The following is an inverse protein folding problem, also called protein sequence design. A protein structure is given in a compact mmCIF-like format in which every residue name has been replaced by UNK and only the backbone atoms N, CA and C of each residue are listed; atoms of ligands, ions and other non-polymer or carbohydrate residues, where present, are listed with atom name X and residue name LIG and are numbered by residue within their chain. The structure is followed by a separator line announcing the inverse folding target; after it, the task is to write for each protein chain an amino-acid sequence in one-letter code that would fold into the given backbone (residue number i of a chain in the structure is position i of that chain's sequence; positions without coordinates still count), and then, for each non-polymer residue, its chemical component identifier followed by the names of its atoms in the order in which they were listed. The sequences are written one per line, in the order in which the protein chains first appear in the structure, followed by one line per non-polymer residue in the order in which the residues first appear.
data_IF_205241397662
#
_entry.id   IF_205241397662
#
_cell.length_a   1.000
_cell.length_b   1.000
_cell.length_c   1.000
_cell.angle_alpha   90.00
_cell.angle_beta   90.00
_cell.angle_gamma   90.00
#
_symmetry.space_group_name_H-M   'P 1'
#
loop_
_entity.id
_entity.type
_entity.pdbx_description
1 polymer ?
#
# COMPACT_ATOMS: atom_id res chain seq x y z
N UNK A 1 24.01 30.62 -71.72
CA UNK A 1 24.26 30.03 -70.32
C UNK A 1 22.56 29.56 -69.68
N UNK A 2 22.42 28.91 -69.35
CA UNK A 2 20.75 28.33 -68.98
C UNK A 2 19.72 28.64 -69.95
N UNK A 3 18.72 27.55 -70.17
CA UNK A 3 18.48 26.19 -69.01
C UNK A 3 17.63 25.41 -69.85
N UNK A 4 17.81 24.10 -69.60
CA UNK A 4 16.75 23.47 -70.53
C UNK A 4 17.55 21.15 -70.34
N UNK A 5 18.07 21.44 -68.94
CA UNK A 5 18.20 20.63 -68.26
C UNK A 5 17.75 19.51 -67.05
N UNK A 6 16.75 20.40 -66.28
CA UNK A 6 16.19 19.87 -65.10
C UNK A 6 14.82 19.09 -65.41
N UNK A 7 13.66 19.15 -66.37
CA UNK A 7 12.44 18.24 -66.46
C UNK A 7 12.67 17.35 -66.16
N UNK A 8 14.10 16.55 -66.54
CA UNK A 8 13.48 14.46 -66.51
C UNK A 8 13.60 14.29 -65.09
N UNK A 9 14.76 14.79 -64.28
CA UNK A 9 15.25 13.98 -63.32
C UNK A 9 14.09 14.99 -61.69
N UNK A 10 13.26 15.71 -62.48
CA UNK A 10 12.38 16.14 -60.87
C UNK A 10 10.90 15.04 -61.61
N UNK A 11 10.89 14.70 -62.24
CA UNK A 11 9.60 13.58 -62.97
C UNK A 11 9.84 12.80 -62.04
N UNK A 12 11.38 12.12 -61.78
CA UNK A 12 11.84 11.01 -61.66
C UNK A 12 11.68 10.48 -59.93
N UNK A 13 12.06 11.69 -59.77
CA UNK A 13 12.09 12.09 -58.00
C UNK A 13 10.73 12.31 -57.63
N UNK A 14 9.75 12.94 -58.47
CA UNK A 14 8.36 12.65 -58.34
C UNK A 14 7.93 11.59 -58.09
N UNK A 15 8.21 10.63 -59.37
CA UNK A 15 7.49 8.62 -59.11
C UNK A 15 8.19 7.95 -57.85
N UNK A 16 9.45 7.92 -57.70
CA UNK A 16 9.96 7.82 -57.05
C UNK A 16 9.47 7.89 -55.46
N UNK A 17 9.43 8.84 -55.10
CA UNK A 17 8.81 9.79 -53.83
C UNK A 17 7.37 9.23 -53.29
N UNK A 18 6.46 8.64 -54.57
CA UNK A 18 5.02 8.66 -54.53
C UNK A 18 5.25 6.80 -54.19
N UNK A 19 6.26 6.57 -55.16
CA UNK A 19 6.24 4.83 -54.50
C UNK A 19 6.49 5.03 -53.30
N UNK A 20 7.83 5.60 -52.60
CA UNK A 20 7.90 5.36 -51.25
C UNK A 20 6.71 5.51 -50.61
N UNK A 21 5.99 6.63 -50.25
CA UNK A 21 5.38 6.75 -50.21
C UNK A 21 3.77 5.56 -49.92
N UNK A 22 3.60 5.03 -50.68
CA UNK A 22 2.52 4.12 -50.94
C UNK A 22 3.05 2.80 -49.45
N UNK A 23 4.47 2.50 -50.23
CA UNK A 23 5.19 1.48 -49.56
C UNK A 23 5.05 1.62 -48.07
N UNK A 24 5.04 3.10 -47.41
CA UNK A 24 4.65 3.59 -46.21
C UNK A 24 3.40 3.17 -45.91
N UNK A 25 2.91 3.69 -46.69
CA UNK A 25 1.30 3.94 -46.70
C UNK A 25 0.89 2.06 -46.28
N UNK A 26 1.20 1.64 -46.87
CA UNK A 26 1.05 0.22 -46.73
C UNK A 26 1.69 -0.72 -45.04
N UNK A 27 2.69 -0.60 -45.13
CA UNK A 27 3.71 -1.03 -43.86
C UNK A 27 2.75 -0.41 -42.64
N UNK A 28 2.37 0.78 -42.52
CA UNK A 28 1.74 1.45 -41.63
C UNK A 28 0.29 1.33 -41.71
N UNK A 29 -0.32 0.79 -42.56
CA UNK A 29 -1.56 -0.47 -42.60
C UNK A 29 -1.50 -1.36 -41.83
N UNK A 30 -0.36 -2.27 -42.22
CA UNK A 30 0.29 -3.38 -41.46
C UNK A 30 0.19 -3.68 -40.03
N UNK A 31 1.32 -2.53 -39.64
CA UNK A 31 1.14 -2.00 -38.62
C UNK A 31 -0.09 -2.31 -37.54
N UNK A 32 -0.77 -1.56 -38.44
CA UNK A 32 -2.27 -0.96 -37.69
C UNK A 32 -3.19 -2.28 -37.22
N UNK A 33 -2.71 -3.35 -38.79
CA UNK A 33 -3.60 -4.39 -38.30
C UNK A 33 -3.18 -5.47 -37.16
N UNK A 34 -1.97 -5.69 -37.53
CA UNK A 34 -0.74 -6.06 -36.29
C UNK A 34 -1.35 -5.64 -34.68
N UNK A 35 -1.81 -4.43 -34.90
CA UNK A 35 -1.88 -4.47 -33.69
C UNK A 35 -3.53 -4.46 -33.15
N UNK A 36 -4.08 -4.09 -34.12
CA UNK A 36 -5.84 -4.74 -33.83
C UNK A 36 -5.33 -5.67 -33.37
N UNK A 37 -4.79 -7.18 -34.58
CA UNK A 37 -4.94 -8.24 -34.13
C UNK A 37 -4.59 -8.51 -32.83
N UNK A 38 -3.09 -8.11 -32.63
CA UNK A 38 -2.55 -8.29 -30.97
C UNK A 38 -3.45 -7.97 -29.85
N UNK A 39 -3.90 -7.06 -30.06
CA UNK A 39 -5.15 -6.71 -28.93
C UNK A 39 -6.19 -7.89 -28.97
N UNK A 40 -7.12 -7.49 -29.92
CA UNK A 40 -8.08 -8.94 -29.79
C UNK A 40 -7.42 -10.34 -29.31
N UNK A 41 -6.38 -10.66 -29.66
CA UNK A 41 -5.50 -11.98 -29.06
C UNK A 41 -5.35 -12.26 -27.81
N UNK A 42 -4.97 -10.55 -26.96
CA UNK A 42 -4.59 -10.47 -25.68
C UNK A 42 -6.33 -10.14 -24.73
N UNK A 43 -7.27 -9.81 -25.39
CA UNK A 43 -8.41 -9.31 -24.99
C UNK A 43 -9.28 -11.38 -24.92
N UNK A 44 -9.12 -11.94 -25.92
CA UNK A 44 -9.40 -13.24 -25.83
C UNK A 44 -8.63 -14.15 -24.80
N UNK A 45 -6.84 -14.16 -25.26
CA UNK A 45 -6.17 -14.94 -24.37
C UNK A 45 -6.43 -14.42 -22.71
N UNK A 46 -6.71 -13.01 -22.64
CA UNK A 46 -6.56 -12.62 -21.48
C UNK A 46 -7.84 -13.29 -20.79
N UNK A 47 -8.54 -13.05 -20.96
CA UNK A 47 -10.11 -13.67 -19.85
C UNK A 47 -9.57 -15.39 -19.79
N UNK A 48 -9.36 -15.84 -20.69
CA UNK A 48 -9.43 -17.21 -20.69
C UNK A 48 -7.74 -17.59 -19.23
N UNK A 49 -6.87 -16.95 -19.44
CA UNK A 49 -5.91 -16.91 -18.29
C UNK A 49 -6.41 -16.18 -17.17
N UNK A 50 -7.45 -15.32 -17.16
CA UNK A 50 -7.79 -14.82 -15.76
C UNK A 50 -8.74 -15.71 -15.37
N UNK A 51 -9.60 -16.21 -15.75
CA UNK A 51 -10.47 -17.41 -15.88
C UNK A 51 -9.55 -18.58 -14.94
N UNK A 52 -8.45 -19.37 -15.61
CA UNK A 52 -7.52 -20.23 -14.89
C UNK A 52 -7.21 -19.63 -13.75
N UNK A 53 -6.43 -18.59 -13.67
CA UNK A 53 -5.64 -18.58 -12.52
C UNK A 53 -6.89 -17.98 -11.04
N UNK A 54 -8.07 -17.66 -11.31
CA UNK A 54 -9.39 -17.40 -10.36
C UNK A 54 -9.64 -18.98 -10.25
N UNK A 55 -9.61 -19.62 -10.93
CA UNK A 55 -9.77 -21.15 -10.29
C UNK A 55 -8.72 -21.88 -9.22
N UNK A 56 -7.77 -21.63 -10.36
CA UNK A 56 -6.76 -21.97 -9.68
C UNK A 56 -6.58 -21.50 -7.74
N UNK A 57 -6.90 -20.13 -7.76
CA UNK A 57 -7.28 -19.44 -6.59
C UNK A 57 -7.78 -20.28 -5.80
N UNK A 58 -9.03 -20.63 -5.98
CA UNK A 58 -10.55 -20.58 -5.51
C UNK A 58 -9.53 -22.23 -5.26
N UNK A 59 -8.98 -23.02 -5.73
CA UNK A 59 -8.28 -24.21 -5.53
C UNK A 59 -7.47 -24.48 -4.68
N UNK A 60 -6.36 -23.15 -4.21
CA UNK A 60 -5.25 -22.96 -3.47
C UNK A 60 -6.17 -22.47 -1.77
N UNK A 61 -7.14 -21.59 -2.12
CA UNK A 61 -7.97 -21.29 -1.20
C UNK A 61 -8.39 -22.59 -0.56
N UNK A 62 -9.39 -22.84 -1.26
CA UNK A 62 -10.06 -24.46 -0.79
C UNK A 62 -9.26 -25.89 0.31
N UNK A 63 -7.77 -25.67 -0.53
CA UNK A 63 -6.48 -26.58 0.17
C UNK A 63 -6.12 -25.65 1.25
N UNK A 64 -5.80 -24.37 1.00
CA UNK A 64 -5.49 -23.70 2.12
C UNK A 64 -6.17 -23.82 3.45
N UNK A 65 -7.87 -23.84 3.24
CA UNK A 65 -8.48 -23.42 4.04
C UNK A 65 -8.61 -25.25 4.66
N UNK A 66 -9.22 -26.25 4.06
CA UNK A 66 -8.61 -27.38 4.71
C UNK A 66 -7.77 -27.60 5.33
N UNK A 67 -6.26 -27.22 5.40
CA UNK A 67 -4.89 -27.45 5.83
C UNK A 67 -5.31 -26.73 7.19
N UNK A 68 -6.34 -25.51 7.29
CA UNK A 68 -6.18 -24.69 8.48
C UNK A 68 -7.66 -25.02 9.39
N UNK A 69 -8.21 -25.41 8.99
CA UNK A 69 -9.51 -26.14 9.41
C UNK A 69 -9.32 -27.18 10.29
N UNK A 70 -8.06 -27.99 10.09
CA UNK A 70 -7.53 -29.79 10.68
C UNK A 70 -6.61 -29.12 11.66
N UNK A 71 -5.88 -27.74 11.93
CA UNK A 71 -4.85 -27.33 13.22
C UNK A 71 -6.04 -26.67 14.12
N UNK A 72 -6.93 -25.94 13.52
CA UNK A 72 -7.70 -24.90 14.21
C UNK A 72 -8.32 -25.47 15.20
N UNK A 73 -8.95 -26.96 15.42
CA UNK A 73 -9.88 -27.32 16.21
C UNK A 73 -8.74 -28.40 17.63
N UNK A 74 -7.67 -28.76 16.62
CA UNK A 74 -6.26 -28.92 17.48
C UNK A 74 -5.77 -27.80 18.53
N UNK A 75 -5.89 -26.31 17.28
CA UNK A 75 -5.22 -25.49 18.37
C UNK A 75 -6.17 -24.58 19.30
N UNK A 76 -7.05 -25.27 19.01
CA UNK A 76 -8.10 -24.41 19.75
C UNK A 76 -8.26 -25.14 21.31
N UNK A 77 -8.22 -26.15 21.37
CA UNK A 77 -8.00 -27.47 22.47
C UNK A 77 -6.72 -26.42 22.80
N UNK A 78 -5.39 -26.64 22.40
CA UNK A 78 -4.66 -26.01 22.96
C UNK A 78 -4.59 -24.33 23.38
N UNK A 79 -5.07 -23.55 22.93
CA UNK A 79 -5.34 -22.19 22.77
C UNK A 79 -6.02 -22.06 24.06
N UNK A 80 -6.91 -23.10 24.49
CA UNK A 80 -7.75 -22.58 25.53
C UNK A 80 -7.11 -23.36 26.67
N UNK A 81 -6.53 -24.35 26.66
CA UNK A 81 -5.82 -25.27 28.05
C UNK A 81 -4.34 -24.24 28.14
N UNK A 82 -3.43 -23.42 26.98
CA UNK A 82 -2.86 -22.73 27.11
C UNK A 82 -2.82 -21.04 27.76
N UNK A 83 -4.38 -20.81 27.16
CA UNK A 83 -4.88 -19.56 27.63
C UNK A 83 -5.54 -19.43 29.04
N UNK A 84 -6.22 -20.97 29.77
CA UNK A 84 -5.83 -21.20 30.88
C UNK A 84 -4.24 -21.07 31.83
N UNK A 85 -3.43 -21.32 31.35
CA UNK A 85 -2.22 -21.25 31.97
C UNK A 85 -1.50 -20.10 31.87
N UNK A 86 -1.86 -19.33 30.81
CA UNK A 86 -0.97 -17.92 30.32
C UNK A 86 -1.25 -16.83 30.76
N UNK A 87 -2.39 -16.86 31.51
CA UNK A 87 -2.62 -15.52 32.14
C UNK A 87 -1.32 -14.84 32.64
N UNK A 88 -1.19 -14.89 32.96
CA UNK A 88 0.23 -14.48 33.60
C UNK A 88 1.47 -13.87 32.62
N UNK A 89 1.32 -15.09 31.54
CA UNK A 89 2.58 -14.60 30.64
C UNK A 89 2.18 -13.39 29.72
N UNK A 90 0.87 -13.58 29.11
CA UNK A 90 0.09 -12.60 28.12
C UNK A 90 -0.10 -11.27 28.66
N UNK A 91 0.06 -11.23 29.81
CA UNK A 91 0.25 -9.45 30.58
C UNK A 91 1.57 -8.70 30.23
N UNK A 92 2.30 -9.67 30.27
CA UNK A 92 3.96 -9.10 29.51
C UNK A 92 3.95 -9.47 27.96
N UNK A 93 3.13 -10.02 26.98
CA UNK A 93 3.12 -9.30 26.07
C UNK A 93 2.23 -8.94 25.25
N UNK A 94 1.25 -8.39 26.49
CA UNK A 94 0.32 -7.44 26.14
C UNK A 94 1.68 -5.54 26.44
N UNK A 95 2.12 -6.15 27.44
CA UNK A 95 3.13 -4.78 27.85
C UNK A 95 3.98 -4.71 26.95
N UNK A 96 4.60 -5.71 26.07
CA UNK A 96 5.42 -5.73 25.57
C UNK A 96 5.24 -5.11 24.03
N UNK A 97 4.03 -5.14 23.69
CA UNK A 97 3.29 -4.62 22.81
C UNK A 97 2.94 -3.13 22.80
N UNK A 98 2.51 -2.98 23.89
CA UNK A 98 2.38 -1.41 24.32
C UNK A 98 3.00 -0.29 24.01
N UNK A 99 4.71 -1.12 24.64
CA UNK A 99 5.91 -0.26 24.50
C UNK A 99 6.43 -0.17 23.04
N UNK A 100 5.84 -1.34 22.26
CA UNK A 100 6.57 -1.11 20.86
C UNK A 100 5.25 -0.16 19.97
N UNK A 101 4.06 -0.21 20.21
CA UNK A 101 3.17 0.47 19.65
C UNK A 101 3.13 2.15 20.24
N UNK A 102 3.51 2.17 21.61
CA UNK A 102 4.17 3.81 22.41
C UNK A 102 4.91 3.86 21.55
N UNK A 103 6.08 3.38 21.41
CA UNK A 103 7.10 4.11 20.89
C UNK A 103 7.15 4.43 19.32
N UNK A 104 6.33 3.39 18.42
CA UNK A 104 5.87 4.02 16.85
C UNK A 104 5.31 5.18 17.21
N UNK A 105 4.03 5.55 17.97
CA UNK A 105 3.66 6.60 17.79
C UNK A 105 4.40 7.88 17.96
N UNK A 106 5.38 7.55 18.85
CA UNK A 106 6.31 8.85 19.87
C UNK A 106 7.23 9.03 18.32
N UNK A 107 7.29 8.48 17.63
CA UNK A 107 8.25 8.42 16.59
C UNK A 107 7.64 9.75 15.85
N UNK A 108 6.57 9.23 15.62
CA UNK A 108 5.25 10.36 14.66
C UNK A 108 4.64 11.54 15.30
N UNK A 109 5.27 11.76 16.15
CA UNK A 109 4.97 13.03 17.55
C UNK A 109 3.33 12.46 17.86
N UNK A 110 2.69 11.62 18.51
CA UNK A 110 1.40 11.57 18.38
C UNK A 110 1.53 11.11 19.65
N UNK A 111 1.14 11.79 20.66
CA UNK A 111 1.14 11.53 22.16
C UNK A 111 0.05 10.44 22.37
N UNK A 112 0.72 9.88 23.64
CA UNK A 112 -0.26 8.18 24.14
C UNK A 112 -1.15 8.35 25.66
N UNK A 113 -2.33 7.63 25.72
CA UNK A 113 -2.74 8.18 26.74
C UNK A 113 -2.01 8.14 28.10
N UNK A 114 -1.55 7.49 28.12
CA UNK A 114 -0.28 7.12 29.04
C UNK A 114 0.62 9.17 29.89
N UNK A 115 0.79 9.42 28.69
CA UNK A 115 1.34 10.32 28.59
C UNK A 115 0.38 11.87 29.20
N UNK A 116 -0.69 11.87 28.62
CA UNK A 116 -1.84 12.43 29.38
C UNK A 116 -1.97 12.38 30.48
N UNK A 117 -2.06 11.17 30.67
CA UNK A 117 -2.66 11.02 32.17
C UNK A 117 -1.71 11.68 33.12
N UNK A 118 -0.12 11.50 32.92
CA UNK A 118 1.02 11.54 33.49
C UNK A 118 1.23 13.25 33.54
N UNK A 119 0.60 13.76 32.34
CA UNK A 119 0.88 15.27 32.45
C UNK A 119 -0.28 16.11 33.00
N UNK A 120 -1.46 15.45 33.47
CA UNK A 120 -2.61 15.33 34.28
C UNK A 120 -2.28 15.51 35.61
N UNK A 121 -1.31 14.60 35.97
CA UNK A 121 -0.99 14.14 37.12
C UNK A 121 -0.38 15.58 37.99
N UNK A 122 0.64 15.84 37.22
CA UNK A 122 1.80 16.85 37.29
C UNK A 122 1.31 18.44 37.34
N UNK A 123 0.14 18.64 36.86
CA UNK A 123 -0.55 20.03 36.70
C UNK A 123 -1.27 19.90 38.25
N UNK A 124 -2.12 18.76 38.56
CA UNK A 124 -2.43 18.72 39.45
C UNK A 124 -1.71 19.08 40.78
N UNK A 125 -0.16 17.62 40.92
CA UNK A 125 0.48 18.40 41.89
C UNK A 125 1.26 19.81 41.94
N UNK A 126 1.38 20.67 40.92
CA UNK A 126 1.60 21.87 40.65
C UNK A 126 0.65 23.02 41.01
N UNK A 127 -0.46 22.60 40.62
CA UNK A 127 -1.59 23.45 41.24
C UNK A 127 -1.63 23.30 42.80
N UNK A 128 -1.48 21.98 43.19
CA UNK A 128 -1.79 22.10 45.30
C UNK A 128 -0.43 22.64 45.41
N UNK A 129 0.78 22.61 44.89
CA UNK A 129 1.82 23.60 45.57
C UNK A 129 1.67 25.15 45.29
N UNK A 130 0.96 25.29 44.24
CA UNK A 130 0.93 26.88 43.49
C UNK A 130 -0.44 27.22 45.00
N UNK A 131 -1.45 26.53 45.24
CA UNK A 131 -2.46 26.95 46.59
C UNK A 131 -1.69 26.69 47.80
N UNK A 132 -1.02 26.15 48.25
CA UNK A 132 0.28 25.97 49.61
C UNK A 132 0.67 27.42 49.60
N UNK A 133 1.48 27.77 48.43
CA UNK A 133 2.12 29.21 48.92
C UNK A 133 1.31 30.24 48.89
N UNK A 134 0.08 30.38 47.63
CA UNK A 134 -0.30 31.18 47.60
C UNK A 134 -1.31 31.59 49.19
N UNK A 135 -1.42 30.22 50.10
CA UNK A 135 -2.28 30.35 50.95
C UNK A 135 -0.94 30.83 52.71
N UNK A 136 0.14 30.18 51.58
CA UNK A 136 1.17 30.54 52.77
C UNK A 136 1.52 32.28 52.19
N UNK A 137 1.47 32.82 51.09
CA UNK A 137 1.60 34.47 51.26
C UNK A 137 0.73 35.66 51.79
N UNK A 138 -0.45 34.79 51.63
CA UNK A 138 -1.98 35.62 52.03
C UNK A 138 -1.98 35.49 53.74
N UNK A 139 -1.26 34.66 54.28
CA UNK A 139 -0.83 34.72 55.76
C UNK A 139 -0.18 35.54 56.29
N UNK A 140 1.34 36.00 55.15
CA UNK A 140 2.44 36.57 55.55
C UNK A 140 1.90 38.06 55.33
N UNK A 141 0.93 38.37 55.01
CA UNK A 141 0.61 39.69 54.01
C UNK A 141 -0.62 40.57 55.97
N UNK A 142 -1.33 39.59 56.14
CA UNK A 142 -2.38 39.84 57.09
C UNK A 142 -1.52 39.62 58.66
N UNK A 143 -0.39 39.70 58.74
CA UNK A 143 0.50 39.31 59.73
C UNK A 143 1.34 40.81 60.12
#
# INVERSE_FOLDING_TARGET
MGDKKSSGTDNQVGQLAEQMADRVKESANQIWLAGLGAYSKAEEEGSKLFDALVQDGEKLEARTRAIVDKPLTVAKEKVETVRARATGSWEKVEKAFDIRVSKALHRLNIPTRADVDLLTQRISELEAQLEQIEKAAAKAVKK
#
